data_IF_218501124943
#
_entry.id   IF_218501124943
#
_cell.length_a   1.000
_cell.length_b   1.000
_cell.length_c   1.000
_cell.angle_alpha   90.00
_cell.angle_beta   90.00
_cell.angle_gamma   90.00
#
_symmetry.space_group_name_H-M   'P 1'
#
loop_
_entity.id
_entity.type
_entity.pdbx_description
1 polymer ?
#
# COMPACT_ATOMS: atom_id res chain seq x y z
N UNK A 1 14.19 -18.42 15.33
CA UNK A 1 15.28 -17.50 14.96
C UNK A 1 15.59 -16.96 13.54
N UNK A 2 14.74 -16.25 13.05
CA UNK A 2 15.36 -15.66 11.45
C UNK A 2 14.72 -14.23 11.23
N UNK A 3 15.34 -13.47 12.62
CA UNK A 3 14.77 -11.93 12.91
C UNK A 3 15.98 -11.10 11.89
N UNK A 4 17.13 -11.40 11.42
CA UNK A 4 17.75 -10.22 10.97
C UNK A 4 18.18 -10.19 9.28
N UNK A 5 18.06 -11.39 8.80
CA UNK A 5 18.39 -11.78 7.19
C UNK A 5 16.72 -11.57 6.32
N UNK A 6 15.76 -11.72 6.54
CA UNK A 6 14.39 -11.99 6.21
C UNK A 6 14.44 -10.18 5.28
N UNK A 7 14.55 -9.28 6.46
CA UNK A 7 14.09 -7.74 5.59
C UNK A 7 14.96 -7.55 4.35
N UNK A 8 16.44 -7.95 4.93
CA UNK A 8 17.51 -7.41 4.12
C UNK A 8 17.05 -7.97 2.39
N UNK A 9 16.48 -9.56 2.77
CA UNK A 9 16.46 -10.29 1.48
C UNK A 9 15.76 -9.58 0.57
N UNK A 10 14.73 -9.67 1.69
CA UNK A 10 13.07 -9.26 1.05
C UNK A 10 13.21 -7.72 -0.13
N UNK A 11 13.99 -6.95 0.81
CA UNK A 11 13.92 -5.77 -0.64
C UNK A 11 14.56 -5.17 -1.21
N UNK A 12 16.22 -6.09 -1.06
CA UNK A 12 17.07 -6.33 -2.04
C UNK A 12 16.74 -7.11 -2.84
N UNK A 13 16.43 -8.41 -2.86
CA UNK A 13 16.32 -9.61 -3.75
C UNK A 13 15.00 -9.67 -4.36
N UNK A 14 14.70 -10.01 -3.47
CA UNK A 14 13.10 -10.76 -3.57
C UNK A 14 11.99 -10.09 -4.33
N UNK A 15 11.41 -8.56 -4.02
CA UNK A 15 10.58 -7.78 -3.87
C UNK A 15 11.27 -7.33 -5.33
N UNK A 16 11.91 -6.81 -5.88
CA UNK A 16 12.43 -6.07 -7.37
C UNK A 16 12.30 -7.46 -8.29
N UNK A 17 13.21 -8.43 -7.85
CA UNK A 17 12.44 -9.80 -9.09
C UNK A 17 11.46 -10.05 -9.02
N UNK A 18 10.70 -10.73 -8.02
CA UNK A 18 9.47 -10.96 -8.01
C UNK A 18 8.33 -10.21 -8.48
N UNK A 19 8.33 -8.04 -8.28
CA UNK A 19 7.58 -7.62 -8.86
C UNK A 19 8.41 -7.74 -9.94
N UNK A 20 8.90 -7.98 -11.19
CA UNK A 20 9.23 -7.56 -12.72
C UNK A 20 8.70 -8.84 -12.87
N UNK A 21 8.82 -10.13 -12.43
CA UNK A 21 8.12 -11.40 -13.20
C UNK A 21 6.95 -11.03 -13.16
N UNK A 22 6.10 -10.71 -12.07
CA UNK A 22 4.62 -10.17 -11.64
C UNK A 22 4.15 -9.20 -12.79
N UNK A 23 4.94 -7.98 -12.94
CA UNK A 23 4.71 -6.75 -13.41
C UNK A 23 5.03 -6.80 -15.02
N UNK A 24 5.55 -7.74 -15.58
CA UNK A 24 6.04 -8.13 -17.03
C UNK A 24 7.30 -6.78 -16.79
N UNK A 25 8.06 -7.42 -18.09
CA UNK A 25 9.48 -6.55 -18.09
C UNK A 25 9.33 -5.26 -18.37
N UNK A 26 8.61 -4.48 -18.97
CA UNK A 26 7.90 -2.69 -18.83
C UNK A 26 7.10 -2.35 -17.33
N UNK A 27 6.89 -3.64 -16.42
CA UNK A 27 6.19 -2.87 -14.98
C UNK A 27 7.17 -1.80 -14.73
N UNK A 28 6.61 -0.71 -13.87
CA UNK A 28 6.98 0.45 -13.35
C UNK A 28 7.74 -0.77 -12.15
N UNK A 29 8.42 0.37 -11.71
CA UNK A 29 9.31 0.09 -10.74
C UNK A 29 9.70 0.43 -9.24
N UNK A 30 10.52 0.52 -8.55
CA UNK A 30 9.98 1.12 -7.07
C UNK A 30 9.66 2.31 -6.67
N UNK A 31 10.37 3.30 -7.78
CA UNK A 31 10.75 4.79 -7.92
C UNK A 31 9.39 5.28 -8.92
N UNK A 32 8.90 4.52 -9.82
CA UNK A 32 7.59 4.69 -10.33
C UNK A 32 6.60 4.11 -9.30
N UNK A 33 6.46 3.41 -8.42
CA UNK A 33 5.56 2.44 -7.88
C UNK A 33 5.00 4.27 -6.88
N UNK A 34 6.22 4.76 -6.52
CA UNK A 34 6.94 5.68 -5.47
C UNK A 34 5.65 6.77 -6.13
N UNK A 35 6.02 7.28 -7.54
CA UNK A 35 5.84 8.56 -7.90
C UNK A 35 4.29 8.12 -8.25
N UNK A 36 3.38 7.39 -8.12
CA UNK A 36 2.17 7.05 -9.13
C UNK A 36 1.44 6.58 -7.67
N UNK A 37 2.21 6.54 -6.54
CA UNK A 37 1.15 6.41 -5.23
C UNK A 37 0.98 7.85 -5.11
N UNK A 38 2.28 9.28 -5.16
CA UNK A 38 2.25 10.60 -4.76
C UNK A 38 1.44 11.44 -6.30
N UNK A 39 0.70 10.68 -7.00
CA UNK A 39 0.24 11.23 -7.92
C UNK A 39 -1.44 10.96 -7.48
N UNK A 40 -1.69 9.70 -7.29
CA UNK A 40 -3.35 9.08 -6.72
C UNK A 40 -3.44 9.91 -5.18
N UNK A 41 -2.70 9.83 -4.22
CA UNK A 41 -3.00 11.06 -2.99
C UNK A 41 -2.79 12.11 -3.12
N UNK A 42 -2.22 12.64 -4.45
CA UNK A 42 -2.04 14.22 -4.21
C UNK A 42 -2.12 14.80 -3.19
N UNK A 43 -0.80 14.92 -1.94
CA UNK A 43 -0.43 14.69 -1.14
C UNK A 43 0.34 16.31 -0.96
N UNK A 44 -0.24 17.36 0.01
CA UNK A 44 -0.25 18.90 -0.08
C UNK A 44 1.03 18.61 1.63
N UNK A 45 2.09 19.53 1.64
CA UNK A 45 2.23 19.99 3.03
C UNK A 45 1.22 20.12 4.31
N UNK A 46 1.93 19.44 5.34
CA UNK A 46 0.70 19.59 6.79
C UNK A 46 -0.03 18.25 6.26
N UNK A 47 -0.62 17.63 5.70
CA UNK A 47 -1.08 16.09 5.47
C UNK A 47 -0.68 15.65 6.43
N UNK A 48 -1.74 14.76 7.02
CA UNK A 48 -1.94 13.51 7.77
C UNK A 48 -2.17 12.52 6.79
N UNK A 49 -0.55 11.17 7.08
CA UNK A 49 -1.06 10.08 5.28
C UNK A 49 -0.92 8.99 6.49
N UNK A 50 -1.40 8.24 6.18
CA UNK A 50 -1.47 6.15 6.99
C UNK A 50 -0.95 5.53 5.50
N UNK A 51 0.27 4.98 5.85
CA UNK A 51 0.86 3.80 4.80
C UNK A 51 0.23 2.29 5.76
N UNK A 52 -0.69 2.11 5.02
CA UNK A 52 -0.96 0.48 5.86
C UNK A 52 -0.04 -0.78 5.24
N UNK A 53 0.55 -1.46 6.00
CA UNK A 53 1.51 -2.52 5.77
C UNK A 53 3.07 -1.93 5.14
N UNK A 54 3.22 -1.04 5.57
CA UNK A 54 4.29 -0.21 5.23
C UNK A 54 5.82 -0.87 5.48
N UNK A 55 5.76 -1.88 5.97
CA UNK A 55 7.14 -3.01 5.81
C UNK A 55 8.42 -1.97 6.44
N UNK A 56 9.25 -1.81 5.51
CA UNK A 56 10.44 -0.92 6.13
C UNK A 56 10.48 0.68 5.97
N UNK A 57 9.20 1.09 5.55
CA UNK A 57 8.95 2.65 5.85
C UNK A 57 9.56 3.54 4.65
N UNK A 58 9.78 2.36 2.90
CA UNK A 58 10.05 3.03 2.29
C UNK A 58 9.19 4.31 1.81
N UNK A 59 7.71 3.85 1.46
CA UNK A 59 6.86 4.68 1.01
C UNK A 59 6.71 5.53 2.19
N UNK A 60 6.61 5.37 3.58
CA UNK A 60 6.22 6.35 4.53
C UNK A 60 7.08 7.43 4.84
N UNK A 61 8.56 7.23 4.45
CA UNK A 61 9.58 7.99 4.29
C UNK A 61 9.38 9.45 3.42
N UNK A 62 9.03 8.69 2.00
CA UNK A 62 8.75 9.33 0.95
C UNK A 62 7.94 10.57 1.21
N UNK A 63 6.54 9.53 1.68
CA UNK A 63 5.51 10.91 2.02
C UNK A 63 5.94 11.70 3.78
N UNK A 64 6.81 11.89 3.92
CA UNK A 64 7.21 12.28 5.58
C UNK A 64 7.40 13.62 4.74
N UNK A 65 8.69 13.21 3.62
CA UNK A 65 9.36 14.15 3.13
C UNK A 65 8.29 15.07 2.01
N UNK A 66 7.20 14.99 1.58
CA UNK A 66 6.42 15.71 0.70
C UNK A 66 5.27 16.60 1.95
N UNK A 67 4.98 15.94 3.05
CA UNK A 67 4.13 16.41 4.17
C UNK A 67 4.46 17.39 4.86
N UNK A 68 6.17 17.56 4.99
CA UNK A 68 6.95 18.19 5.43
C UNK A 68 6.75 18.06 6.99
N UNK A 69 7.36 19.62 7.79
CA UNK A 69 7.30 19.49 9.54
C UNK A 69 6.23 19.67 10.11
N UNK A 70 5.08 20.04 8.76
CA UNK A 70 3.66 20.38 9.62
C UNK A 70 2.80 19.34 9.63
N UNK A 71 3.14 18.61 8.57
CA UNK A 71 2.23 17.03 8.10
C UNK A 71 2.88 15.97 8.84
N UNK A 72 2.51 15.16 9.17
CA UNK A 72 2.73 13.70 9.17
C UNK A 72 2.31 12.26 8.63
N UNK A 73 3.57 11.98 8.31
CA UNK A 73 3.25 10.07 7.81
C UNK A 73 3.22 9.16 8.73
N UNK A 74 2.39 8.33 8.83
CA UNK A 74 2.00 6.81 10.15
C UNK A 74 1.92 6.31 9.04
N UNK A 75 3.37 4.92 9.32
CA UNK A 75 3.53 3.52 8.86
C UNK A 75 2.93 2.77 9.89
N UNK A 76 2.01 1.77 9.31
CA UNK A 76 1.78 0.16 10.34
C UNK A 76 2.38 -0.71 9.57
N UNK A 77 2.76 -1.82 10.04
CA UNK A 77 2.77 -3.27 9.84
C UNK A 77 2.70 -4.07 10.88
N UNK A 78 2.60 -5.38 11.05
CA UNK A 78 2.34 -6.73 11.89
C UNK A 78 3.78 -6.86 12.72
N UNK A 79 4.87 -6.66 11.25
CA UNK A 79 6.22 -7.10 11.76
C UNK A 79 6.67 -6.19 12.70
N UNK A 80 7.25 -6.67 14.16
CA UNK A 80 7.77 -5.79 14.59
C UNK A 80 9.50 -5.72 14.18
N UNK A 81 9.61 -6.60 13.54
CA UNK A 81 11.09 -6.18 12.85
C UNK A 81 11.25 -5.41 11.30
N UNK A 82 10.25 -5.43 10.91
CA UNK A 82 10.31 -4.38 9.54
C UNK A 82 9.65 -3.02 10.35
N UNK A 83 9.42 -2.99 11.13
CA UNK A 83 9.21 -1.33 11.74
C UNK A 83 10.40 -1.08 13.12
N UNK A 84 10.76 -1.64 13.02
CA UNK A 84 12.27 -1.45 13.75
C UNK A 84 12.95 -0.77 12.49
N UNK A 85 13.02 -1.55 11.84
CA UNK A 85 14.20 -1.42 10.10
C UNK A 85 13.63 -0.07 10.07
N UNK A 86 12.43 0.08 9.72
CA UNK A 86 12.02 1.35 9.50
C UNK A 86 11.83 2.92 10.18
N UNK A 87 11.75 2.44 11.42
CA UNK A 87 12.47 3.33 12.21
C UNK A 87 13.92 3.86 12.15
N UNK A 88 15.10 3.08 12.24
CA UNK A 88 16.21 2.95 11.97
C UNK A 88 16.36 4.03 10.52
N UNK A 89 15.78 3.53 9.86
CA UNK A 89 16.26 3.97 8.14
C UNK A 89 15.41 5.40 7.92
N UNK A 90 14.62 5.85 8.80
CA UNK A 90 13.73 6.99 9.03
C UNK A 90 14.99 7.99 9.84
N UNK A 91 15.28 7.57 10.90
CA UNK A 91 16.25 8.45 11.55
C UNK A 91 17.38 9.02 10.85
N UNK A 92 18.11 7.93 10.19
CA UNK A 92 19.18 7.94 9.83
C UNK A 92 18.68 8.90 8.50
N UNK A 93 18.08 9.18 7.65
CA UNK A 93 17.27 10.06 6.83
C UNK A 93 16.97 11.68 7.34
N UNK A 94 17.32 11.48 8.62
CA UNK A 94 16.50 12.93 9.33
C UNK A 94 15.21 13.39 9.15
N UNK A 95 14.25 12.03 9.22
CA UNK A 95 13.06 12.32 9.33
C UNK A 95 12.16 12.25 10.63
N UNK A 96 12.80 11.90 11.67
CA UNK A 96 12.04 11.25 12.62
C UNK A 96 11.07 12.07 13.25
N UNK A 97 11.10 13.36 13.37
CA UNK A 97 9.65 14.38 13.69
C UNK A 97 8.56 14.28 12.46
N UNK A 98 8.90 13.64 11.33
CA UNK A 98 7.84 13.57 10.59
C UNK A 98 7.33 12.40 10.34
N UNK A 99 7.92 11.42 10.83
CA UNK A 99 7.20 10.01 9.81
C UNK A 99 6.90 9.12 11.66
N UNK A 100 6.14 8.75 12.11
CA UNK A 100 5.81 7.75 13.03
C UNK A 100 5.12 6.38 12.61
N UNK A 101 5.84 5.11 13.62
CA UNK A 101 5.47 4.13 13.30
C UNK A 101 4.77 3.10 14.46
N UNK A 102 3.46 2.42 13.77
CA UNK A 102 2.76 2.08 14.72
C UNK A 102 2.57 0.45 14.43
N UNK A 103 2.77 -0.69 15.41
CA UNK A 103 2.38 -2.08 15.25
C UNK A 103 1.15 -2.23 15.23
N UNK A 104 0.43 -2.53 14.22
CA UNK A 104 -1.37 -2.91 14.02
C UNK A 104 -1.20 -3.71 12.96
N UNK A 105 -2.65 -4.14 12.86
CA UNK A 105 -3.39 -5.13 11.94
C UNK A 105 -4.23 -4.00 10.92
N UNK A 106 -4.14 -3.97 9.47
CA UNK A 106 -4.90 -3.71 8.48
C UNK A 106 -6.37 -3.40 9.24
N UNK A 107 -6.75 -4.62 9.42
CA UNK A 107 -8.35 -5.07 9.54
C UNK A 107 -8.85 -4.55 11.10
N UNK A 108 -7.76 -3.42 12.03
CA UNK A 108 -7.79 -3.54 13.33
C UNK A 108 -7.06 -1.81 13.25
N UNK A 109 -7.38 -0.85 12.45
CA UNK A 109 -6.62 0.47 12.89
C UNK A 109 -6.97 1.15 14.03
N UNK A 110 -5.89 1.15 14.86
CA UNK A 110 -5.71 1.98 16.19
C UNK A 110 -5.93 3.31 16.26
N UNK A 111 -6.65 3.98 15.34
CA UNK A 111 -6.72 5.58 15.07
C UNK A 111 -8.57 5.78 15.10
N UNK A 112 -8.08 7.23 15.29
CA UNK A 112 -9.75 7.79 15.51
C UNK A 112 -9.57 7.82 13.66
N UNK A 113 -11.28 7.99 13.28
CA UNK A 113 -12.13 7.58 12.12
C UNK A 113 -12.05 9.19 11.69
N UNK A 114 -11.43 9.48 10.48
CA UNK A 114 -11.68 10.49 10.05
C UNK A 114 -10.38 11.60 9.93
N UNK A 115 -9.32 11.38 10.72
CA UNK A 115 -8.16 11.86 11.21
C UNK A 115 -7.24 11.90 9.73
N UNK A 116 -7.41 11.25 8.74
CA UNK A 116 -6.20 10.90 8.02
C UNK A 116 -6.73 12.34 6.47
N UNK A 117 -5.90 12.42 5.73
CA UNK A 117 -5.85 13.23 4.26
C UNK A 117 -5.77 11.85 3.23
N UNK A 118 -4.74 10.82 3.38
CA UNK A 118 -4.63 10.38 2.99
C UNK A 118 -4.22 9.06 3.50
N UNK A 119 -4.41 7.31 2.66
CA UNK A 119 -4.22 6.43 2.90
C UNK A 119 -3.89 5.56 2.13
N UNK A 120 -2.52 5.28 2.40
CA UNK A 120 -1.60 4.51 1.01
C UNK A 120 -1.87 2.75 1.39
N UNK A 121 -2.09 1.28 0.66
CA UNK A 121 -1.74 0.46 0.71
C UNK A 121 -1.47 -0.42 -0.52
N UNK A 122 0.26 -0.04 -0.01
CA UNK A 122 1.26 -0.77 -1.66
C UNK A 122 1.91 -1.57 -1.35
N UNK A 123 1.28 -3.34 -2.11
CA UNK A 123 1.73 -4.42 -2.20
C UNK A 123 1.13 -5.29 -1.33
N UNK A 124 0.38 -4.90 -0.44
CA UNK A 124 -0.50 -5.94 0.61
C UNK A 124 -1.72 -6.12 0.61
N UNK A 125 -2.56 -5.36 0.12
CA UNK A 125 -3.81 -6.01 0.00
C UNK A 125 -4.25 -7.53 -0.17
N UNK A 126 -3.77 -7.69 -1.33
CA UNK A 126 -3.64 -9.44 -1.33
C UNK A 126 -3.23 -10.34 -0.56
N UNK A 127 -2.70 -10.13 0.63
CA UNK A 127 -2.10 -11.38 1.17
C UNK A 127 -2.74 -11.08 2.65
N UNK A 128 -3.78 -10.07 2.49
CA UNK A 128 -4.99 -9.81 4.18
C UNK A 128 -5.66 -10.85 3.87
N UNK A 129 -6.12 -11.26 5.22
CA UNK A 129 -7.02 -12.38 5.46
C UNK A 129 -8.79 -11.83 5.06
N UNK A 130 -8.95 -10.44 5.05
CA UNK A 130 -10.30 -10.03 4.74
C UNK A 130 -9.97 -8.58 4.12
N UNK A 131 -9.19 -8.78 3.29
CA UNK A 131 -9.43 -7.29 2.42
C UNK A 131 -10.51 -6.68 2.11
N UNK A 132 -11.90 -6.81 2.45
CA UNK A 132 -12.97 -5.93 2.36
C UNK A 132 -13.00 -5.41 3.72
N UNK A 133 -12.71 -5.85 4.70
CA UNK A 133 -12.55 -5.01 6.46
C UNK A 133 -11.40 -4.25 6.21
N UNK A 134 -10.38 -4.94 5.75
CA UNK A 134 -9.52 -3.99 5.66
C UNK A 134 -9.65 -2.75 5.00
N UNK A 135 -10.02 -2.27 4.10
CA UNK A 135 -10.65 -1.41 3.10
C UNK A 135 -11.58 -0.66 3.52
N UNK A 136 -13.02 -1.30 4.33
CA UNK A 136 -13.72 -0.55 5.45
C UNK A 136 -12.91 -0.19 6.43
N UNK A 137 -11.97 -0.17 6.81
CA UNK A 137 -11.18 0.49 7.85
C UNK A 137 -9.99 1.30 7.76
N UNK A 138 -9.77 1.37 5.91
CA UNK A 138 -8.73 2.40 5.37
C UNK A 138 -10.02 3.39 5.15
N UNK A 139 -11.09 3.35 4.97
CA UNK A 139 -12.12 3.79 4.63
C UNK A 139 -12.36 4.87 5.57
N UNK A 140 -12.38 3.72 6.40
CA UNK A 140 -13.30 4.76 8.03
C UNK A 140 -12.08 5.89 8.20
N UNK A 141 -10.57 5.62 8.18
CA UNK A 141 -9.89 6.31 8.68
C UNK A 141 -9.29 7.44 7.65
N UNK A 142 -10.08 7.79 6.79
CA UNK A 142 -10.41 8.98 5.72
C UNK A 142 -11.14 10.29 6.13
N UNK A 143 -10.51 11.54 6.08
CA UNK A 143 -11.15 12.24 6.31
C UNK A 143 -12.13 12.56 5.40
N UNK A 144 -13.73 13.40 5.29
CA UNK A 144 -13.94 13.95 4.11
C UNK A 144 -13.41 14.11 3.09
N UNK A 145 -13.19 14.02 1.85
CA UNK A 145 -12.52 14.85 0.46
C UNK A 145 -11.15 13.75 0.49
N UNK A 146 -10.71 12.98 1.42
CA UNK A 146 -9.16 12.36 1.37
C UNK A 146 -9.49 11.56 -0.11
N UNK A 147 -8.06 10.79 0.20
CA UNK A 147 -7.70 9.76 -0.85
C UNK A 147 -7.11 8.48 -0.49
N UNK A 148 -7.00 7.88 -1.08
CA UNK A 148 -6.80 6.38 -1.15
C UNK A 148 -5.65 6.10 -2.56
N UNK A 149 -4.81 5.54 -2.27
CA UNK A 149 -3.60 5.06 -3.25
C UNK A 149 -3.80 3.02 -2.47
N UNK A 150 -4.08 2.62 -3.69
CA UNK A 150 -3.81 1.14 -3.54
C UNK A 150 -3.11 0.55 -4.48
N UNK A 151 -1.78 -0.33 -4.37
CA UNK A 151 -1.48 -1.46 -5.24
C UNK A 151 -1.66 -2.38 -5.01
N UNK A 152 -2.00 -3.95 -5.68
CA UNK A 152 -2.59 -4.91 -5.43
C UNK A 152 -2.67 -5.83 -6.99
N UNK A 153 -2.04 -6.81 -6.76
CA UNK A 153 -2.46 -8.16 -7.65
C UNK A 153 -4.17 -7.61 -9.03
N UNK A 154 -3.65 -8.05 -9.97
CA UNK A 154 -5.19 -8.00 -10.94
C UNK A 154 -5.41 -9.30 -11.47
N UNK A 155 -6.37 -9.81 -12.51
CA UNK A 155 -5.95 -11.21 -12.80
C UNK A 155 -5.72 -10.65 -14.54
N UNK A 156 -4.90 -11.96 -15.14
CA UNK A 156 -4.78 -12.26 -16.40
C UNK A 156 -6.01 -11.62 -17.33
N UNK A 157 -6.07 -11.44 -18.40
CA UNK A 157 -6.79 -11.18 -19.23
C UNK A 157 -7.75 -12.47 -20.05
N UNK A 158 -6.51 -13.60 -20.38
CA UNK A 158 -6.86 -14.74 -20.95
C UNK A 158 -6.95 -15.91 -19.62
N UNK A 159 -7.78 -16.89 -20.57
CA UNK A 159 -7.98 -18.39 -19.83
C UNK A 159 -6.88 -19.14 -19.45
N UNK A 160 -5.97 -19.48 -20.23
CA UNK A 160 -4.81 -20.35 -19.55
C UNK A 160 -4.09 -19.72 -18.75
N UNK A 161 -3.86 -17.82 -18.81
CA UNK A 161 -3.27 -17.19 -17.58
C UNK A 161 -4.32 -17.26 -16.47
N UNK A 162 -5.52 -17.62 -16.52
CA UNK A 162 -6.39 -17.02 -15.12
C UNK A 162 -5.87 -18.69 -14.68
N UNK A 163 -6.18 -19.59 -15.36
CA UNK A 163 -6.07 -21.05 -15.12
C UNK A 163 -5.02 -21.15 -14.07
N UNK A 164 -3.73 -20.65 -14.68
CA UNK A 164 -2.57 -20.99 -13.81
C UNK A 164 -2.25 -20.16 -12.75
N UNK A 165 -3.08 -19.03 -12.72
CA UNK A 165 -2.83 -18.14 -11.89
C UNK A 165 -3.57 -18.78 -10.70
N UNK A 166 -4.97 -19.14 -10.86
CA UNK A 166 -5.63 -20.04 -9.76
C UNK A 166 -4.76 -21.05 -8.88
N UNK A 167 -4.10 -21.36 -9.44
CA UNK A 167 -3.07 -23.10 -9.34
C UNK A 167 -1.46 -22.02 -8.79
N UNK A 168 -1.23 -20.79 -8.17
CA UNK A 168 -0.57 -20.51 -8.17
C UNK A 168 -1.02 -19.52 -6.61
N UNK A 169 -1.57 -18.42 -7.39
CA UNK A 169 -2.47 -18.28 -6.44
C UNK A 169 -2.55 -19.13 -4.87
N UNK A 170 -3.38 -20.15 -5.08
CA UNK A 170 -3.98 -21.31 -3.89
C UNK A 170 -2.78 -21.85 -3.65
N UNK A 171 -1.78 -21.70 -4.27
CA UNK A 171 0.05 -22.51 -3.19
C UNK A 171 0.22 -21.32 -2.35
N UNK A 172 0.30 -20.13 -2.86
CA UNK A 172 1.15 -18.83 -2.26
C UNK A 172 -0.11 -18.50 -1.34
N UNK A 173 -1.27 -18.52 -0.92
CA UNK A 173 -2.25 -17.51 -0.26
C UNK A 173 -2.30 -16.33 -0.67
N UNK A 174 -2.03 -16.19 -1.85
CA UNK A 174 -2.18 -15.04 -2.52
C UNK A 174 -3.52 -15.11 -3.17
N UNK A 175 -4.79 -13.53 -2.92
CA UNK A 175 -5.68 -13.49 -3.41
C UNK A 175 -5.10 -12.62 -4.65
N UNK A 176 -5.74 -13.43 -5.78
CA UNK A 176 -6.00 -12.37 -6.87
C UNK A 176 -7.43 -11.92 -7.32
N UNK A 177 -7.23 -10.37 -7.43
CA UNK A 177 -8.18 -9.82 -7.72
C UNK A 177 -8.69 -9.70 -9.15
N UNK A 178 -10.29 -9.61 -9.57
CA UNK A 178 -10.47 -9.20 -10.64
C UNK A 178 -10.30 -7.66 -11.02
N UNK A 179 -10.46 -7.65 -12.00
CA UNK A 179 -9.47 -5.69 -12.56
C UNK A 179 -10.47 -5.22 -12.22
N UNK A 180 -11.64 -5.22 -11.78
CA UNK A 180 -12.67 -4.14 -11.30
C UNK A 180 -12.83 -4.33 -10.28
N UNK A 181 -12.58 -5.55 -9.57
CA UNK A 181 -13.22 -5.85 -8.04
C UNK A 181 -12.63 -4.84 -6.96
N UNK A 182 -11.72 -4.44 -6.91
CA UNK A 182 -11.08 -3.14 -6.04
C UNK A 182 -11.75 -1.67 -6.33
N UNK A 183 -11.95 -1.31 -7.86
CA UNK A 183 -12.18 -0.37 -8.26
C UNK A 183 -14.17 -0.29 -7.50
N UNK A 184 -14.74 -1.32 -7.81
CA UNK A 184 -16.18 -1.20 -7.15
C UNK A 184 -16.48 -1.51 -5.97
N UNK A 185 -14.87 -2.11 -5.32
CA UNK A 185 -15.15 -1.82 -3.90
C UNK A 185 -14.83 -0.58 -2.88
N UNK A 186 -13.88 0.33 -3.92
CA UNK A 186 -13.76 1.68 -3.30
C UNK A 186 -15.49 2.42 -3.45
N UNK A 187 -15.71 2.45 -5.17
CA UNK A 187 -16.98 2.56 -5.38
C UNK A 187 -17.78 2.65 -4.01
N UNK A 188 -18.30 1.43 -3.83
CA UNK A 188 -19.60 1.24 -2.27
C UNK A 188 -19.21 1.62 -1.35
N UNK A 189 -17.80 2.14 -1.40
CA UNK A 189 -17.38 2.91 0.41
C UNK A 189 -17.95 4.43 -0.31
N UNK A 190 -18.27 4.98 -1.17
CA UNK A 190 -18.27 6.43 -1.12
C UNK A 190 -17.09 7.50 -1.60
N UNK A 191 -16.09 6.46 -2.34
CA UNK A 191 -15.43 6.89 -3.46
C UNK A 191 -15.65 7.40 -5.23
N UNK A 192 -15.57 8.62 -4.80
CA UNK A 192 -15.48 8.86 -6.30
C UNK A 192 -14.25 9.77 -7.06
N UNK A 193 -14.20 9.74 -8.07
CA UNK A 193 -13.15 9.94 -8.93
C UNK A 193 -11.99 9.07 -8.88
N UNK A 194 -12.01 7.47 -9.28
CA UNK A 194 -11.58 6.59 -9.34
C UNK A 194 -10.67 6.43 -9.98
N UNK A 195 -9.72 6.09 -10.48
CA UNK A 195 -8.37 5.73 -11.26
C UNK A 195 -7.98 4.45 -10.95
N UNK A 196 -7.93 3.87 -12.53
CA UNK A 196 -7.01 2.18 -12.32
C UNK A 196 -6.04 2.73 -13.29
N UNK A 197 -4.74 2.26 -12.41
CA UNK A 197 -4.17 1.30 -13.74
C UNK A 197 -3.82 -0.14 -13.65
N UNK A 198 -3.73 -0.48 -14.91
CA UNK A 198 -3.42 -2.73 -14.73
C UNK A 198 -2.27 -2.41 -15.53
N UNK A 199 -1.35 -3.31 -14.77
CA UNK A 199 0.12 -3.70 -15.46
C UNK A 199 0.85 -5.42 -15.11
N UNK A 200 0.55 -6.03 -16.31
CA UNK A 200 0.92 -7.57 -16.16
C UNK A 200 -0.43 -8.15 -15.00
N UNK A 201 0.03 -8.54 -14.03
CA UNK A 201 -0.85 -9.30 -12.90
C UNK A 201 -1.37 -8.23 -11.82
N UNK A 202 -0.93 -7.50 -11.76
CA UNK A 202 -0.79 -5.74 -11.24
C UNK A 202 -1.71 -4.71 -11.22
N UNK A 203 -2.33 -3.99 -10.31
CA UNK A 203 -2.82 -2.95 -10.59
C UNK A 203 -2.70 -1.75 -9.26
N UNK A 204 -3.04 -0.55 -9.48
CA UNK A 204 -2.74 0.36 -9.31
C UNK A 204 -4.01 1.24 -9.19
N UNK A 205 -4.87 1.50 -8.03
CA UNK A 205 -6.11 2.04 -7.80
C UNK A 205 -5.97 2.84 -7.10
N UNK A 206 -6.48 4.17 -7.17
CA UNK A 206 -7.52 5.73 -6.36
C UNK A 206 -8.58 5.91 -6.46
N UNK A 207 -8.88 6.50 -5.39
CA UNK A 207 -10.07 7.72 -5.09
C UNK A 207 -10.06 8.57 -4.37
N UNK A 208 -10.85 9.40 -4.35
CA UNK A 208 -11.14 10.27 -3.13
C UNK A 208 -12.59 10.10 -2.49
N UNK A 209 -12.00 10.15 -1.40
CA UNK A 209 -13.44 10.02 -0.64
C UNK A 209 -14.55 11.07 -0.85
N UNK A 210 -15.94 10.62 -1.07
CA UNK A 210 -17.04 12.15 -0.69
C UNK A 210 -16.62 12.25 0.33
N UNK A 211 -17.14 13.94 0.17
CA UNK A 211 -17.05 15.48 1.07
C UNK A 211 -18.20 14.88 2.20
#
# INVERSE_FOLDING_TARGET
>A
MLGGVVPRIYERWWRPTLGRVIKGPFGPGMRDEHWIAHLLLALSPGDAVLDVACATGYFTRGFAQTVGPEGLAVGIDVSETMLARAVADTVAAGLGGHAAYVRADAQELPFVEGVFDAVCCFAALHLFADPGRALDRMAAMLAPGGRIAIFTSARGRTAPLRTWESIAGARSGMRLFERDEVVRALERRGFEDTRQRVAGLTQFVGGRKAG
#
